data_IF_803690228360
#
_entry.id   IF_803690228360
#
_cell.length_a   1.000
_cell.length_b   1.000
_cell.length_c   1.000
_cell.angle_alpha   90.00
_cell.angle_beta   90.00
_cell.angle_gamma   90.00
#
_symmetry.space_group_name_H-M   'P 1'
#
loop_
_entity.id
_entity.type
_entity.pdbx_description
1 polymer ?
#
# COMPACT_ATOMS: atom_id res chain seq x y z
N UNK A 1 -17.74 15.39 -13.22
CA UNK A 1 -16.93 16.62 -12.99
C UNK A 1 -16.86 17.69 -14.14
N UNK A 2 -16.90 18.49 -13.49
CA UNK A 2 -16.57 20.13 -14.49
C UNK A 2 -14.72 19.88 -14.79
N UNK A 3 -14.00 20.53 -15.67
CA UNK A 3 -13.53 20.58 -15.81
C UNK A 3 -12.12 21.71 -14.79
N UNK A 4 -13.35 22.58 -14.20
CA UNK A 4 -12.60 23.77 -13.24
C UNK A 4 -12.63 22.68 -11.78
N UNK A 5 -13.09 21.92 -11.78
CA UNK A 5 -13.02 21.36 -10.11
C UNK A 5 -11.87 19.92 -9.90
N UNK A 6 -11.57 19.13 -11.72
CA UNK A 6 -10.13 18.73 -11.86
C UNK A 6 -9.13 19.39 -11.37
N UNK A 7 -9.33 20.58 -12.45
CA UNK A 7 -8.49 21.71 -12.45
C UNK A 7 -7.46 21.73 -10.86
N UNK A 8 -8.56 21.87 -10.13
CA UNK A 8 -8.55 22.59 -8.92
C UNK A 8 -7.58 21.60 -7.93
N UNK A 9 -8.29 20.62 -8.13
CA UNK A 9 -7.71 18.99 -7.35
C UNK A 9 -6.49 18.72 -7.68
N UNK A 10 -6.36 18.64 -9.14
CA UNK A 10 -5.10 19.03 -9.56
C UNK A 10 -3.67 19.92 -9.04
N UNK A 11 -4.41 20.84 -9.02
CA UNK A 11 -3.16 22.14 -8.72
C UNK A 11 -3.25 22.37 -7.40
N UNK A 12 -4.04 21.83 -6.34
CA UNK A 12 -3.68 21.73 -4.89
C UNK A 12 -3.04 20.75 -4.51
N UNK A 13 -3.45 19.23 -5.04
CA UNK A 13 -2.36 17.92 -5.12
C UNK A 13 -0.72 18.81 -5.61
N UNK A 14 -0.36 19.43 -6.66
CA UNK A 14 0.52 19.93 -6.99
C UNK A 14 1.08 21.14 -5.56
N UNK A 15 0.35 21.43 -5.30
CA UNK A 15 0.72 22.18 -4.31
C UNK A 15 1.57 21.58 -2.74
N UNK A 16 0.65 20.66 -2.41
CA UNK A 16 1.54 19.96 -1.61
C UNK A 16 2.75 19.21 -1.57
N UNK A 17 3.53 18.73 -2.99
CA UNK A 17 4.77 18.74 -2.95
C UNK A 17 5.32 19.95 -3.42
N UNK A 18 4.85 20.82 -3.96
CA UNK A 18 5.68 22.08 -4.38
C UNK A 18 6.13 22.28 -3.21
N UNK A 19 5.73 22.46 -1.83
CA UNK A 19 5.72 23.22 -0.72
C UNK A 19 5.13 22.31 0.94
N UNK A 20 5.88 21.35 0.95
CA UNK A 20 6.03 20.63 2.42
C UNK A 20 6.52 21.76 3.65
N UNK A 21 6.73 20.79 4.76
CA UNK A 21 6.76 22.10 5.59
C UNK A 21 8.05 22.50 5.63
N UNK A 22 8.50 23.59 6.10
CA UNK A 22 9.60 24.55 6.58
C UNK A 22 10.41 24.49 4.94
N UNK A 23 9.71 24.41 3.71
CA UNK A 23 10.62 25.38 2.83
C UNK A 23 10.69 26.01 2.24
N UNK A 24 11.99 26.73 1.42
CA UNK A 24 11.99 28.02 1.05
C UNK A 24 10.97 28.23 0.45
N UNK A 25 10.66 29.67 0.21
CA UNK A 25 9.67 30.81 -0.71
C UNK A 25 10.17 30.66 -1.91
N UNK A 26 9.79 29.89 -2.73
CA UNK A 26 9.70 30.43 -4.42
C UNK A 26 8.39 30.71 -4.92
N UNK A 27 8.37 31.81 -5.75
CA UNK A 27 7.30 32.33 -6.90
C UNK A 27 6.66 31.41 -7.14
N UNK A 28 5.12 30.93 -7.06
CA UNK A 28 4.37 30.07 -7.30
C UNK A 28 4.24 29.42 -9.25
N UNK A 29 4.48 30.73 -9.86
CA UNK A 29 4.31 30.65 -11.53
C UNK A 29 6.02 30.68 -11.33
N UNK A 30 6.86 30.45 -11.14
CA UNK A 30 8.05 29.87 -11.56
C UNK A 30 8.28 28.41 -11.15
N UNK A 31 7.56 28.21 -9.90
CA UNK A 31 7.61 26.62 -9.91
C UNK A 31 6.86 25.71 -10.87
N UNK A 32 5.61 26.47 -11.01
CA UNK A 32 4.54 25.43 -11.88
C UNK A 32 5.17 25.33 -13.35
N UNK A 33 5.67 26.48 -14.14
CA UNK A 33 6.70 26.70 -15.50
C UNK A 33 7.62 26.07 -15.81
N UNK A 34 8.52 25.94 -14.47
CA UNK A 34 10.00 24.78 -14.89
C UNK A 34 9.41 23.75 -14.36
N UNK A 35 8.39 23.54 -13.26
CA UNK A 35 8.02 21.81 -13.02
C UNK A 35 7.19 21.48 -12.93
N UNK A 36 6.00 21.88 -13.36
CA UNK A 36 4.55 21.49 -13.86
C UNK A 36 4.05 21.24 -15.00
N UNK A 37 4.49 22.86 -15.85
CA UNK A 37 4.36 22.79 -17.10
C UNK A 37 4.21 21.73 -18.55
N UNK A 38 5.27 21.30 -18.23
CA UNK A 38 5.61 20.57 -19.24
C UNK A 38 4.98 18.92 -18.44
N UNK A 39 4.90 18.40 -17.61
CA UNK A 39 4.43 17.01 -17.26
C UNK A 39 2.74 17.25 -17.35
N UNK A 40 2.22 18.26 -17.18
CA UNK A 40 0.75 18.52 -17.46
C UNK A 40 0.48 18.46 -18.43
N UNK A 41 1.15 19.50 -19.50
CA UNK A 41 0.83 19.24 -21.09
C UNK A 41 0.78 18.34 -21.37
N UNK A 42 1.98 17.38 -21.14
CA UNK A 42 2.28 15.64 -21.47
C UNK A 42 1.14 15.11 -21.27
N UNK A 43 0.62 15.30 -20.04
CA UNK A 43 -0.33 13.86 -19.09
C UNK A 43 -1.81 14.52 -20.22
N UNK A 44 -2.05 15.93 -20.51
CA UNK A 44 -3.04 16.14 -20.92
C UNK A 44 -3.23 16.24 -22.38
N UNK A 45 -2.18 15.92 -23.07
CA UNK A 45 -2.22 15.92 -24.56
C UNK A 45 -2.71 14.33 -24.88
N UNK A 46 -2.18 13.21 -23.45
CA UNK A 46 -2.72 12.03 -23.79
C UNK A 46 -3.95 11.50 -23.52
N UNK A 47 -4.95 12.51 -22.90
CA UNK A 47 -6.26 12.45 -22.54
C UNK A 47 -7.11 13.15 -23.06
N UNK A 48 -6.78 14.39 -23.60
CA UNK A 48 -7.52 15.36 -24.30
C UNK A 48 -7.19 15.94 -25.58
N UNK A 49 -6.26 15.16 -26.32
CA UNK A 49 -5.31 15.50 -27.21
C UNK A 49 -4.66 17.39 -27.60
N UNK A 50 -4.69 17.56 -28.71
CA UNK A 50 -3.36 18.70 -28.98
C UNK A 50 -4.44 20.21 -28.83
N UNK A 51 -5.37 19.92 -28.91
CA UNK A 51 -6.79 20.98 -29.36
C UNK A 51 -6.48 22.10 -28.04
N UNK A 52 -6.51 21.61 -26.79
CA UNK A 52 -7.15 22.35 -25.78
C UNK A 52 -6.37 22.08 -24.44
N UNK A 53 -4.92 21.30 -25.04
CA UNK A 53 -4.46 21.30 -23.84
C UNK A 53 -3.66 22.39 -23.24
N UNK A 54 -3.33 23.25 -24.11
CA UNK A 54 -2.60 24.70 -23.52
C UNK A 54 -3.70 25.51 -23.00
N UNK A 55 -4.37 25.91 -23.09
CA UNK A 55 -5.57 26.43 -22.43
C UNK A 55 -6.07 25.80 -20.82
N UNK A 56 -5.62 24.36 -20.75
CA UNK A 56 -6.42 23.62 -19.41
C UNK A 56 -5.00 23.66 -18.88
N UNK A 57 -3.86 23.74 -19.51
CA UNK A 57 -2.82 24.01 -18.43
C UNK A 57 -2.90 25.60 -17.82
N UNK A 58 -2.81 26.03 -18.60
CA UNK A 58 -3.25 27.61 -18.11
C UNK A 58 -4.24 27.64 -16.93
N UNK A 59 -5.28 26.83 -17.07
CA UNK A 59 -6.31 26.91 -15.99
C UNK A 59 -5.70 26.20 -14.61
N UNK A 60 -4.85 25.32 -14.91
CA UNK A 60 -4.56 24.29 -13.59
C UNK A 60 -3.21 25.40 -12.98
N UNK A 61 -2.36 26.32 -13.62
CA UNK A 61 -1.29 27.36 -13.49
C UNK A 61 -2.22 28.47 -12.38
N UNK A 62 -3.35 28.51 -13.20
CA UNK A 62 -3.54 30.04 -12.44
C UNK A 62 -4.35 29.57 -11.13
N UNK A 63 -5.22 28.57 -11.18
CA UNK A 63 -5.66 27.90 -9.61
C UNK A 63 -4.73 27.19 -8.88
N UNK A 64 -3.10 26.60 -8.99
CA UNK A 64 -2.02 26.45 -8.47
C UNK A 64 -1.55 28.22 -7.64
N UNK A 65 -1.07 28.69 -8.75
CA UNK A 65 -1.61 30.16 -7.73
C UNK A 65 -2.86 30.94 -6.95
N UNK A 66 -3.76 30.79 -7.25
CA UNK A 66 -4.78 30.83 -6.51
C UNK A 66 -4.97 30.10 -5.11
N UNK A 67 -4.53 28.53 -5.00
CA UNK A 67 -4.89 27.58 -3.96
C UNK A 67 -3.58 28.82 -3.06
N UNK A 68 -1.90 28.56 -3.23
CA UNK A 68 -1.32 29.15 -2.74
C UNK A 68 -1.26 30.62 -2.36
N UNK A 69 -1.80 31.67 -2.72
CA UNK A 69 -2.24 33.03 -2.66
C UNK A 69 -3.27 32.67 -1.19
N UNK A 70 -4.54 31.79 -1.28
CA UNK A 70 -5.29 31.34 -0.56
C UNK A 70 -4.64 30.40 0.60
N UNK A 71 -3.50 29.99 0.74
CA UNK A 71 -3.36 29.07 1.52
C UNK A 71 -2.12 30.55 2.59
N UNK A 72 -1.01 31.46 2.00
CA UNK A 72 -0.86 32.73 2.65
C UNK A 72 -1.63 33.08 3.15
N UNK A 73 -2.95 34.00 2.03
CA UNK A 73 -3.71 34.58 2.84
C UNK A 73 -4.39 34.29 4.12
N UNK A 74 -4.63 33.33 4.63
CA UNK A 74 -4.98 32.58 5.59
C UNK A 74 -4.24 31.88 6.61
N UNK A 75 -2.82 31.83 6.69
CA UNK A 75 -1.90 31.14 7.39
C UNK A 75 -1.64 30.21 7.25
N UNK A 76 -2.39 29.44 6.48
CA UNK A 76 -2.96 28.26 6.57
C UNK A 76 -1.89 26.95 5.73
N UNK A 77 -2.02 26.03 6.57
CA UNK A 77 -0.62 25.11 5.71
C UNK A 77 -1.17 24.44 3.89
N UNK A 78 -0.45 24.19 3.19
CA UNK A 78 -1.01 24.34 1.72
C UNK A 78 -1.58 22.65 1.92
N UNK A 79 -1.56 21.60 3.13
CA UNK A 79 -2.24 20.43 3.76
C UNK A 79 -3.47 20.84 3.67
N UNK A 80 -3.70 21.94 4.69
CA UNK A 80 -5.20 22.54 4.99
C UNK A 80 -6.09 22.76 3.35
N UNK A 81 -5.50 23.28 3.10
CA UNK A 81 -5.94 23.98 1.58
C UNK A 81 -6.67 22.52 0.86
N UNK A 82 -5.31 21.39 0.60
CA UNK A 82 -5.69 20.61 -0.04
C UNK A 82 -7.02 19.51 0.75
N UNK A 83 -6.85 19.28 1.82
CA UNK A 83 -7.88 18.48 2.84
C UNK A 83 -9.20 19.30 2.61
N UNK A 84 -9.27 20.96 2.58
CA UNK A 84 -10.53 21.52 2.12
C UNK A 84 -11.07 21.36 0.97
N UNK A 85 -10.04 21.25 -0.09
CA UNK A 85 -10.70 20.63 -1.48
C UNK A 85 -11.45 19.24 -1.63
N UNK A 86 -10.72 18.06 -1.13
CA UNK A 86 -11.06 17.19 -1.05
C UNK A 86 -12.20 17.04 -0.14
N UNK A 87 -12.58 17.64 1.22
CA UNK A 87 -13.70 17.49 1.46
C UNK A 87 -14.89 18.48 0.80
N UNK A 88 -14.61 19.23 -0.03
CA UNK A 88 -15.22 19.91 -0.97
C UNK A 88 -16.04 19.11 -2.11
N UNK A 89 -15.55 18.30 -2.08
CA UNK A 89 -15.73 17.44 -3.66
C UNK A 89 -15.88 15.92 -2.84
N UNK A 90 -16.30 15.68 -1.71
CA UNK A 90 -16.00 13.97 -1.08
C UNK A 90 -16.67 13.47 -1.93
N UNK A 91 -18.12 13.87 -2.57
CA UNK A 91 -19.19 13.17 -3.60
C UNK A 91 -18.67 12.33 -4.83
N UNK A 92 -17.65 12.99 -5.15
CA UNK A 92 -16.32 12.46 -6.20
C UNK A 92 -15.88 11.28 -6.11
N UNK A 93 -15.02 11.71 -4.62
CA UNK A 93 -14.04 10.42 -4.14
C UNK A 93 -14.76 9.46 -3.20
N UNK A 94 -16.16 9.79 -2.96
CA UNK A 94 -16.55 7.85 -3.00
C UNK A 94 -16.87 7.03 -4.16
N UNK A 95 -16.72 7.44 -4.63
CA UNK A 95 -16.87 6.40 -6.02
C UNK A 95 -16.19 6.46 -7.21
N UNK A 96 -14.74 6.66 -6.92
CA UNK A 96 -13.77 7.24 -7.07
C UNK A 96 -12.71 5.84 -6.28
N UNK A 97 -12.31 5.33 -7.15
CA UNK A 97 -10.88 4.16 -6.70
C UNK A 97 -10.07 3.95 -7.85
N UNK A 98 -8.46 4.27 -7.31
CA UNK A 98 -7.24 3.78 -7.77
C UNK A 98 -6.44 3.17 -7.02
N UNK A 99 -5.93 2.21 -7.86
CA UNK A 99 -4.93 1.30 -7.47
C UNK A 99 -3.21 1.50 -8.23
N UNK A 100 -3.14 2.32 -8.76
CA UNK A 100 -2.14 2.93 -9.58
C UNK A 100 -1.45 4.44 -9.11
N UNK A 101 -2.44 5.32 -8.44
CA UNK A 101 -2.38 6.72 -8.03
C UNK A 101 -3.01 6.62 -6.94
N UNK A 102 -2.55 7.41 -5.73
CA UNK A 102 -2.77 7.95 -4.51
C UNK A 102 -3.88 8.67 -5.15
N UNK A 103 -5.08 8.91 -4.77
CA UNK A 103 -6.09 9.74 -4.78
C UNK A 103 -6.05 11.63 -4.03
N UNK A 104 -5.40 11.15 -3.20
CA UNK A 104 -4.94 11.93 -1.76
C UNK A 104 -4.08 12.75 -2.40
N UNK A 105 -3.06 12.46 -3.11
CA UNK A 105 -2.04 13.70 -3.85
C UNK A 105 -1.26 13.56 -5.28
N UNK A 106 -2.11 12.50 -5.88
CA UNK A 106 -1.95 12.40 -7.00
C UNK A 106 -0.39 11.83 -7.64
N UNK A 107 0.19 11.90 -7.20
CA UNK A 107 1.86 12.16 -6.95
C UNK A 107 2.24 10.57 -7.23
N UNK A 108 2.26 10.20 -6.03
CA UNK A 108 2.48 8.61 -5.48
C UNK A 108 1.81 7.36 -5.43
N UNK A 109 1.89 5.86 -5.96
CA UNK A 109 1.40 5.58 -6.05
C UNK A 109 0.71 4.50 -4.60
N UNK A 110 -0.18 4.01 -4.43
CA UNK A 110 -0.76 3.92 -3.17
C UNK A 110 -0.40 2.71 -2.77
N UNK A 111 -0.28 2.22 -1.28
CA UNK A 111 0.38 0.83 -0.91
C UNK A 111 -0.72 0.62 0.40
N UNK A 112 -1.40 1.82 1.23
CA UNK A 112 -1.99 1.33 2.32
C UNK A 112 -3.49 1.40 2.32
N UNK A 113 -4.63 0.33 2.28
CA UNK A 113 -6.09 0.12 1.69
C UNK A 113 -6.34 0.49 3.42
N UNK A 114 -8.05 1.55 3.11
CA UNK A 114 -8.53 1.77 3.92
C UNK A 114 -9.95 1.32 3.90
N UNK A 115 -10.52 0.54 5.57
CA UNK A 115 -11.42 -0.07 5.31
C UNK A 115 -12.73 0.51 4.30
N UNK A 116 -12.27 1.90 4.10
CA UNK A 116 -13.59 2.11 2.98
C UNK A 116 -13.09 1.45 1.59
N UNK A 117 -12.08 0.82 1.30
CA UNK A 117 -11.73 0.31 -0.11
C UNK A 117 -10.48 1.28 -0.89
N UNK A 118 -10.76 3.10 -0.47
CA UNK A 118 -9.73 3.75 -0.35
C UNK A 118 -8.07 3.18 -0.38
N UNK A 119 -7.56 3.22 -1.23
CA UNK A 119 -6.03 3.70 -0.94
C UNK A 119 -4.91 4.20 -0.57
N UNK A 120 -4.29 4.79 0.43
CA UNK A 120 -2.90 5.61 0.22
C UNK A 120 -1.80 5.51 0.23
N UNK A 121 -0.83 6.20 0.10
CA UNK A 121 0.64 5.97 -0.10
C UNK A 121 1.11 6.28 1.29
N UNK A 122 2.02 5.97 1.40
CA UNK A 122 2.85 6.06 2.31
C UNK A 122 3.10 8.10 3.10
N UNK A 123 3.10 8.58 2.31
CA UNK A 123 3.39 10.24 2.32
C UNK A 123 1.78 11.13 2.43
N UNK A 124 1.19 10.21 1.98
CA UNK A 124 -0.79 10.59 2.54
C UNK A 124 -1.05 10.26 3.94
N UNK A 125 0.25 8.71 4.17
CA UNK A 125 -0.60 8.50 5.37
C UNK A 125 0.14 9.38 6.84
N UNK A 126 0.99 9.63 6.76
CA UNK A 126 1.93 11.02 7.52
C UNK A 126 1.34 11.71 7.14
N UNK A 127 0.76 12.43 6.37
CA UNK A 127 0.39 13.73 6.03
C UNK A 127 -1.11 13.60 6.72
N UNK A 128 -2.02 12.81 6.38
CA UNK A 128 -3.31 12.86 7.55
C UNK A 128 -3.64 12.38 8.59
N UNK A 129 -3.02 11.02 8.76
CA UNK A 129 -2.73 10.22 9.65
C UNK A 129 -2.18 10.92 11.18
N UNK A 130 -2.98 10.87 12.41
CA UNK A 130 -2.03 11.35 13.46
C UNK A 130 -1.16 10.38 14.29
N UNK A 131 -0.37 10.35 14.46
CA UNK A 131 0.63 9.93 15.14
C UNK A 131 0.40 9.48 16.19
N UNK A 132 0.39 7.60 16.39
CA UNK A 132 0.20 7.12 17.50
C UNK A 132 1.37 7.48 18.53
N UNK A 133 0.98 7.46 19.47
CA UNK A 133 1.77 8.06 20.93
C UNK A 133 2.93 6.59 21.68
N UNK A 134 4.00 6.67 21.51
CA UNK A 134 4.76 5.42 22.05
C UNK A 134 4.94 4.10 20.59
N UNK A 135 4.70 4.62 19.77
CA UNK A 135 4.85 3.86 18.49
C UNK A 135 5.25 4.31 17.27
N UNK A 136 6.52 4.47 16.90
CA UNK A 136 7.10 5.06 15.38
C UNK A 136 6.64 4.32 14.57
N UNK A 137 6.67 5.73 13.12
CA UNK A 137 6.06 5.36 11.99
C UNK A 137 4.76 4.76 12.03
N UNK A 138 3.96 4.69 13.42
CA UNK A 138 2.69 4.38 13.51
C UNK A 138 1.40 5.51 13.62
N UNK A 139 0.58 5.37 12.04
CA UNK A 139 -0.21 6.37 11.88
C UNK A 139 -1.62 5.71 12.56
N UNK A 140 -2.91 6.67 12.74
CA UNK A 140 -3.97 6.20 12.86
C UNK A 140 -5.02 7.36 12.29
N UNK A 141 -5.89 6.71 11.57
CA UNK A 141 -7.23 7.63 11.18
C UNK A 141 -8.46 7.45 11.67
N UNK A 142 -9.55 8.34 11.76
CA UNK A 142 -10.59 8.39 12.51
C UNK A 142 -11.41 8.33 11.35
N UNK A 143 -11.09 8.77 10.43
CA UNK A 143 -11.95 8.67 8.80
C UNK A 143 -11.08 8.99 7.92
N UNK A 144 -11.94 8.50 6.76
CA UNK A 144 -10.99 8.65 5.07
C UNK A 144 -10.95 10.15 4.95
N UNK A 145 -9.58 10.44 4.56
CA UNK A 145 -9.34 12.01 3.74
C UNK A 145 -9.83 12.39 2.77
N UNK A 146 -10.81 11.32 1.97
CA UNK A 146 -10.87 11.60 0.15
C UNK A 146 -12.89 11.75 0.67
N UNK A 147 -13.28 11.01 1.69
CA UNK A 147 -14.60 10.91 1.49
C UNK A 147 -15.29 10.95 2.62
N UNK A 148 -14.40 11.28 3.62
CA UNK A 148 -14.60 11.26 4.99
C UNK A 148 -15.80 10.43 6.19
N UNK A 149 -15.64 8.94 5.47
CA UNK A 149 -16.45 7.76 6.33
C UNK A 149 -15.71 7.29 7.62
N UNK A 150 -16.16 7.67 8.54
CA UNK A 150 -15.90 7.22 9.73
C UNK A 150 -15.06 5.66 10.16
N UNK A 151 -13.94 5.72 10.80
CA UNK A 151 -13.34 4.24 10.57
C UNK A 151 -12.01 4.36 11.01
N UNK A 152 -11.97 3.72 12.33
CA UNK A 152 -10.57 3.35 12.89
C UNK A 152 -9.60 2.61 12.41
N UNK A 153 -8.68 3.22 11.98
CA UNK A 153 -7.28 2.61 11.30
C UNK A 153 -6.24 2.47 11.81
N UNK A 154 -5.29 1.46 12.18
CA UNK A 154 -3.97 2.05 12.40
C UNK A 154 -3.11 1.36 11.42
N UNK A 155 -2.40 2.39 10.90
CA UNK A 155 -1.46 2.17 9.14
C UNK A 155 -0.14 1.77 9.99
N UNK A 156 0.96 1.14 10.24
CA UNK A 156 2.07 0.99 10.08
C UNK A 156 3.00 1.27 9.09
N UNK A 157 3.59 1.97 9.12
CA UNK A 157 4.74 2.44 7.93
C UNK A 157 5.85 1.84 8.42
N UNK A 158 6.72 1.01 7.07
CA UNK A 158 8.43 1.16 7.42
C UNK A 158 8.99 2.58 7.34
N UNK A 159 10.09 2.68 8.47
CA UNK A 159 10.73 4.01 8.81
C UNK A 159 11.95 4.05 6.85
N UNK A 160 11.49 5.08 6.66
CA UNK A 160 12.41 5.47 5.76
C UNK A 160 14.23 4.69 5.96
N UNK A 161 14.53 4.92 7.16
CA UNK A 161 15.68 4.42 7.32
C UNK A 161 15.82 2.51 8.01
N UNK A 162 14.67 2.26 8.15
CA UNK A 162 14.34 0.81 7.96
C UNK A 162 14.68 -0.39 7.21
N UNK A 163 15.81 -1.23 6.98
CA UNK A 163 15.52 -1.96 5.51
C UNK A 163 14.32 -3.23 5.62
N UNK A 164 13.74 -3.39 4.57
CA UNK A 164 13.09 -3.95 4.68
C UNK A 164 13.05 -5.94 5.45
N UNK A 165 12.64 -6.42 6.64
CA UNK A 165 12.73 -7.70 7.29
C UNK A 165 12.03 -8.53 6.45
N UNK A 166 12.62 -9.21 5.30
CA UNK A 166 11.64 -10.55 4.48
C UNK A 166 11.51 -11.50 5.51
N UNK A 167 10.74 -12.62 5.53
CA UNK A 167 11.04 -13.70 5.88
C UNK A 167 10.17 -14.86 5.08
N UNK A 168 10.94 -15.84 4.30
CA UNK A 168 10.98 -16.82 3.60
C UNK A 168 10.73 -17.98 4.05
N UNK A 169 10.06 -18.83 4.09
CA UNK A 169 9.40 -20.34 4.51
C UNK A 169 9.40 -20.94 2.86
N UNK A 170 10.60 -21.52 2.97
CA UNK A 170 10.96 -22.51 1.83
C UNK A 170 10.43 -23.86 2.33
N UNK A 171 9.65 -24.72 0.83
CA UNK A 171 9.22 -26.50 0.88
C UNK A 171 10.18 -26.57 1.00
N UNK A 172 10.10 -28.06 1.99
CA UNK A 172 11.13 -28.67 2.35
C UNK A 172 10.89 -30.04 2.64
N UNK A 173 9.42 -30.49 2.77
CA UNK A 173 8.89 -31.52 3.32
C UNK A 173 9.01 -31.38 4.35
N UNK A 174 9.10 -32.71 5.61
CA UNK A 174 9.43 -32.39 6.99
C UNK A 174 10.26 -31.83 7.67
N UNK A 175 11.48 -31.14 6.42
CA UNK A 175 12.24 -30.07 6.66
C UNK A 175 11.79 -29.09 7.18
N UNK A 176 10.46 -28.44 6.49
CA UNK A 176 9.33 -27.09 7.53
C UNK A 176 9.57 -27.25 8.89
N UNK A 177 9.60 -28.60 9.75
CA UNK A 177 9.51 -28.69 11.44
C UNK A 177 10.89 -27.58 11.17
N UNK A 178 11.67 -27.80 10.90
CA UNK A 178 13.39 -26.95 11.25
C UNK A 178 13.24 -25.93 11.57
N UNK A 179 12.72 -24.73 10.30
CA UNK A 179 12.35 -23.75 10.09
C UNK A 179 11.25 -23.21 10.87
N UNK A 180 10.35 -23.96 11.17
CA UNK A 180 9.51 -23.81 12.38
C UNK A 180 10.24 -23.52 13.58
N UNK A 181 10.83 -24.34 14.33
CA UNK A 181 11.49 -24.49 15.41
C UNK A 181 12.35 -23.67 15.54
N UNK A 182 13.57 -23.20 13.82
CA UNK A 182 14.10 -21.38 14.64
C UNK A 182 13.16 -20.59 14.96
N UNK A 183 11.99 -20.47 14.02
CA UNK A 183 11.37 -19.14 14.56
C UNK A 183 10.84 -19.22 16.02
N UNK A 184 10.28 -20.32 16.52
CA UNK A 184 10.06 -20.87 17.95
C UNK A 184 11.27 -20.33 19.03
N UNK A 185 12.25 -20.81 18.48
CA UNK A 185 13.84 -20.62 19.10
C UNK A 185 13.60 -18.88 19.43
N UNK A 186 13.50 -18.46 18.30
CA UNK A 186 13.91 -16.99 18.18
C UNK A 186 12.90 -16.04 19.17
N UNK A 187 11.91 -16.57 18.91
CA UNK A 187 10.16 -15.64 19.89
C UNK A 187 11.11 -16.14 21.41
N UNK A 188 11.33 -17.11 21.52
CA UNK A 188 11.96 -17.64 23.76
C UNK A 188 12.94 -16.33 23.26
N UNK A 189 13.95 -16.37 22.69
CA UNK A 189 15.22 -15.50 22.61
C UNK A 189 14.39 -13.86 22.96
N UNK A 190 13.58 -13.52 22.43
CA UNK A 190 13.09 -12.11 22.09
C UNK A 190 12.29 -11.89 23.23
N UNK A 191 11.89 -12.82 24.27
CA UNK A 191 10.89 -13.08 24.67
C UNK A 191 9.30 -12.46 24.63
N UNK A 192 8.72 -12.69 25.43
CA UNK A 192 7.32 -12.08 25.43
C UNK A 192 7.01 -10.64 25.43
N UNK A 193 7.97 -9.88 25.48
CA UNK A 193 7.57 -8.41 25.37
C UNK A 193 8.10 -7.87 23.97
N UNK A 194 8.89 -8.77 22.87
CA UNK A 194 8.81 -8.72 21.22
C UNK A 194 8.70 -9.72 20.83
N UNK A 195 6.99 -9.65 19.99
CA UNK A 195 6.48 -10.14 19.07
C UNK A 195 7.80 -10.45 18.03
N UNK A 196 8.02 -11.77 17.22
CA UNK A 196 8.77 -11.84 16.32
C UNK A 196 8.19 -11.25 15.26
N UNK A 197 6.87 -11.14 15.10
CA UNK A 197 5.97 -10.69 14.10
C UNK A 197 6.14 -9.33 13.68
N UNK A 198 6.43 -8.38 14.73
CA UNK A 198 6.85 -6.70 15.03
C UNK A 198 7.88 -6.78 14.11
N UNK A 199 8.91 -7.78 13.81
CA UNK A 199 10.09 -7.54 13.42
C UNK A 199 9.77 -8.49 11.93
N UNK A 200 8.93 -8.54 11.55
CA UNK A 200 8.67 -8.76 10.20
C UNK A 200 7.77 -8.11 9.20
N UNK A 201 8.65 -7.46 7.94
CA UNK A 201 7.59 -6.61 7.38
C UNK A 201 6.41 -7.53 6.31
N UNK A 202 7.31 -8.31 5.71
CA UNK A 202 7.01 -9.60 4.36
C UNK A 202 7.53 -10.84 4.89
N UNK A 203 5.97 -11.66 4.93
CA UNK A 203 6.47 -12.92 5.04
C UNK A 203 5.94 -13.71 3.69
N UNK A 204 6.58 -14.59 3.04
CA UNK A 204 6.39 -15.39 2.41
C UNK A 204 6.62 -17.18 2.33
N UNK A 205 5.81 -18.00 2.14
CA UNK A 205 5.54 -18.98 2.06
C UNK A 205 5.53 -19.79 1.06
N UNK A 206 6.24 -20.94 0.32
CA UNK A 206 5.94 -22.05 -0.79
C UNK A 206 5.24 -22.81 -0.66
N UNK A 207 4.08 -23.38 -0.41
CA UNK A 207 3.32 -24.98 0.02
C UNK A 207 3.59 -25.67 -1.28
N UNK A 208 3.54 -26.93 -0.96
CA UNK A 208 3.48 -28.39 -1.87
C UNK A 208 2.94 -28.59 -3.20
N UNK A 209 1.73 -27.69 -3.20
CA UNK A 209 0.59 -27.13 -4.01
C UNK A 209 1.06 -26.06 -4.72
N UNK A 210 0.49 -25.73 -5.69
CA UNK A 210 0.91 -23.90 -6.30
C UNK A 210 -0.33 -23.26 -5.78
N UNK A 211 -0.61 -22.79 -4.51
CA UNK A 211 -0.62 -22.03 -3.73
C UNK A 211 0.26 -21.17 -2.74
N UNK A 212 -0.15 -20.11 -3.02
CA UNK A 212 0.69 -18.40 -2.96
C UNK A 212 0.14 -18.28 -1.10
N UNK A 213 1.37 -18.46 -0.40
CA UNK A 213 1.06 -17.90 0.99
C UNK A 213 1.09 -16.25 1.15
N UNK A 214 0.24 -15.81 1.21
CA UNK A 214 0.27 -14.07 1.15
C UNK A 214 -0.01 -14.03 2.68
N UNK A 215 1.13 -13.56 2.98
CA UNK A 215 1.25 -12.70 4.97
C UNK A 215 1.28 -11.67 4.47
N UNK A 216 0.65 -10.98 5.12
CA UNK A 216 0.36 -9.16 4.99
C UNK A 216 -0.18 -8.98 6.42
N UNK A 217 0.75 -7.81 7.08
CA UNK A 217 0.46 -7.23 8.57
C UNK A 217 -0.67 -6.60 9.00
N UNK A 218 -1.82 -7.08 8.22
CA UNK A 218 -3.17 -5.99 8.32
C UNK A 218 -4.30 -7.39 8.62
N UNK A 219 -4.47 -8.10 9.72
CA UNK A 219 -6.04 -8.59 9.90
C UNK A 219 -5.32 -9.02 11.76
N UNK A 220 -6.19 -8.28 12.52
CA UNK A 220 -6.21 -9.07 13.87
C UNK A 220 -7.64 -9.51 13.58
N UNK A 221 -8.30 -10.79 14.57
CA UNK A 221 -9.64 -11.10 14.69
C UNK A 221 -9.08 -11.57 16.12
N UNK A 222 -9.70 -11.39 17.07
CA UNK A 222 -9.98 -12.27 18.40
C UNK A 222 -10.93 -13.11 18.56
N UNK A 223 -10.78 -14.16 18.90
CA UNK A 223 -11.63 -15.41 19.12
C UNK A 223 -11.43 -15.77 21.26
N UNK A 224 -12.73 -15.76 21.70
CA UNK A 224 -12.20 -16.20 22.67
C UNK A 224 -12.18 -17.62 23.23
N UNK A 225 -11.13 -18.27 24.29
CA UNK A 225 -10.69 -19.56 24.57
C UNK A 225 -10.59 -19.80 26.51
N UNK A 226 -11.30 -20.68 26.66
CA UNK A 226 -11.39 -20.35 28.35
C UNK A 226 -10.05 -20.96 29.31
N UNK A 227 -9.11 -20.77 28.74
CA UNK A 227 -7.86 -20.73 29.47
C UNK A 227 -6.82 -19.91 29.79
N UNK A 228 -7.19 -18.84 29.75
CA UNK A 228 -6.36 -17.64 30.94
C UNK A 228 -4.77 -17.54 30.37
N UNK A 229 -4.62 -18.18 29.27
CA UNK A 229 -3.29 -17.44 28.10
C UNK A 229 -3.66 -16.96 26.73
N UNK A 230 -3.79 -15.82 26.20
CA UNK A 230 -4.21 -15.60 24.92
C UNK A 230 -2.70 -15.11 24.45
N UNK A 231 -1.88 -16.34 23.26
CA UNK A 231 -1.05 -15.95 22.37
C UNK A 231 -1.86 -15.72 21.08
N UNK A 232 -1.97 -14.21 21.08
CA UNK A 232 -2.90 -13.65 20.22
C UNK A 232 -1.41 -13.61 18.62
N UNK A 233 -1.28 -14.95 18.52
CA UNK A 233 -0.28 -15.16 16.98
C UNK A 233 -1.62 -15.42 15.88
N UNK A 234 -2.37 -14.76 15.45
CA UNK A 234 -3.39 -14.17 14.24
C UNK A 234 -2.54 -14.65 13.13
N UNK A 235 -2.32 -16.40 12.59
CA UNK A 235 -2.21 -16.51 11.21
C UNK A 235 -2.84 -16.96 10.96
N UNK A 236 -3.88 -16.74 10.00
CA UNK A 236 -4.96 -17.67 8.55
C UNK A 236 -3.89 -18.63 8.13
N UNK A 237 -3.34 -19.50 8.53
CA UNK A 237 -3.28 -20.94 7.94
C UNK A 237 -4.35 -21.44 7.40
N UNK A 238 -4.44 -21.08 5.97
CA UNK A 238 -5.28 -21.94 5.18
C UNK A 238 -4.39 -23.06 5.39
N UNK A 239 -4.34 -24.16 6.12
CA UNK A 239 -4.16 -25.27 5.92
C UNK A 239 -5.79 -26.23 5.69
N UNK A 240 -5.89 -26.04 4.47
CA UNK A 240 -6.75 -27.28 3.66
C UNK A 240 -6.99 -28.64 4.76
N UNK A 241 -7.76 -28.72 5.63
CA UNK A 241 -7.98 -30.25 6.76
C UNK A 241 -7.77 -31.40 5.27
N UNK A 242 -6.16 -32.05 5.23
CA UNK A 242 -6.69 -33.55 5.26
C UNK A 242 -5.45 -34.26 5.51
N UNK A 243 -4.53 -33.64 6.22
CA UNK A 243 -3.39 -34.59 7.03
C UNK A 243 -3.66 -35.17 8.24
N UNK A 244 -4.65 -35.40 8.97
CA UNK A 244 -5.13 -36.13 9.93
C UNK A 244 -6.66 -37.03 9.72
N UNK A 245 -6.55 -37.24 8.70
CA UNK A 245 -7.77 -38.43 8.94
C UNK A 245 -7.21 -40.07 8.43
N UNK A 246 -6.94 -41.08 8.58
CA UNK A 246 -6.95 -42.57 7.97
C UNK A 246 -5.40 -42.76 7.39
N UNK A 247 -4.08 -43.23 8.76
CA UNK A 247 -3.53 -44.09 8.30
C UNK A 247 -4.55 -45.19 8.66
N UNK A 248 -4.89 -45.75 7.62
CA UNK A 248 -5.01 -47.27 7.33
C UNK A 248 -4.92 -47.67 5.80
N UNK A 249 -3.42 -48.85 6.05
CA UNK A 249 -3.09 -49.81 5.12
C UNK A 249 -3.98 -50.83 4.89
N UNK A 250 -4.44 -51.85 4.41
CA UNK A 250 -4.32 -52.03 2.73
C UNK A 250 -4.97 -52.32 2.02
N UNK A 251 -4.02 -52.80 0.87
CA UNK A 251 -4.50 -53.96 -0.24
C UNK A 251 -5.20 -53.56 -1.49
N UNK A 252 -4.72 -53.72 -2.82
CA UNK A 252 -5.10 -54.34 -4.12
C UNK A 252 -6.15 -53.26 -5.29
N UNK A 253 -5.99 -53.63 -6.44
CA UNK A 253 -6.55 -53.82 -7.38
C UNK A 253 -7.36 -52.33 -8.01
N UNK A 254 -7.20 -51.47 -8.81
CA UNK A 254 -7.35 -51.82 -10.85
C UNK A 254 -7.57 -50.37 -11.01
N UNK A 255 -7.01 -50.02 -12.60
CA UNK A 255 -7.21 -49.48 -13.52
C UNK A 255 -7.64 -47.68 -13.20
N UNK A 256 -7.25 -46.59 -13.74
CA UNK A 256 -6.63 -47.13 -15.31
C UNK A 256 -7.15 -45.28 -16.03
N UNK A 257 -5.91 -45.35 -16.94
CA UNK A 257 -6.36 -44.47 -18.39
C UNK A 257 -6.65 -42.96 -17.36
N UNK A 258 -5.54 -41.73 -17.95
CA UNK A 258 -4.85 -41.48 -19.28
C UNK A 258 -5.16 -40.54 -19.75
N UNK A 259 -4.10 -39.44 -20.17
CA UNK A 259 -4.39 -37.92 -20.94
C UNK A 259 -4.41 -37.13 -20.52
N UNK A 260 -3.97 -35.60 -21.24
CA UNK A 260 -2.91 -36.20 -21.85
C UNK A 260 -2.26 -34.33 -21.77
N UNK A 261 -1.20 -34.20 -21.47
CA UNK A 261 -0.68 -32.84 -22.05
C UNK A 261 -0.97 -31.67 -22.28
N UNK A 262 -0.25 -30.08 -21.70
CA UNK A 262 0.24 -29.67 -22.80
C UNK A 262 1.51 -28.60 -21.98
N UNK A 263 2.25 -28.64 -22.41
CA UNK A 263 3.69 -28.10 -22.18
C UNK A 263 3.39 -26.58 -22.31
N UNK A 264 4.18 -25.95 -21.33
CA UNK A 264 4.49 -24.81 -21.42
C UNK A 264 5.81 -24.56 -20.51
N UNK A 265 6.96 -23.84 -21.30
CA UNK A 265 8.53 -24.47 -20.51
C UNK A 265 8.49 -23.73 -19.08
N UNK A 266 9.42 -24.54 -18.15
CA UNK A 266 10.07 -23.61 -17.37
C UNK A 266 10.50 -22.35 -17.52
N UNK A 267 10.57 -21.77 -16.78
CA UNK A 267 11.23 -20.09 -16.68
C UNK A 267 12.23 -20.63 -15.01
N UNK A 268 13.49 -20.29 -15.51
CA UNK A 268 14.81 -20.46 -14.74
C UNK A 268 14.39 -19.87 -13.39
N UNK A 269 14.51 -20.46 -12.28
CA UNK A 269 14.22 -19.18 -10.65
C UNK A 269 14.91 -17.93 -10.84
N UNK A 270 16.10 -17.39 -11.54
CA UNK A 270 16.90 -16.53 -12.11
C UNK A 270 15.46 -15.57 -12.74
N UNK A 271 14.49 -16.14 -13.47
CA UNK A 271 14.01 -15.04 -14.07
C UNK A 271 12.71 -14.69 -13.44
N UNK A 272 12.31 -15.33 -12.44
CA UNK A 272 10.99 -15.41 -11.44
C UNK A 272 11.75 -14.00 -10.17
N UNK A 273 12.99 -14.25 -9.95
CA UNK A 273 13.44 -13.10 -8.93
C UNK A 273 13.60 -12.22 -9.64
N UNK A 274 13.74 -12.02 -11.16
CA UNK A 274 14.14 -10.20 -11.90
C UNK A 274 12.06 -10.25 -12.26
N UNK A 275 11.33 -11.10 -12.69
CA UNK A 275 9.97 -10.53 -12.45
C UNK A 275 9.29 -9.46 -11.47
N UNK A 276 10.21 -10.13 -9.56
CA UNK A 276 9.20 -10.06 -8.56
C UNK A 276 10.29 -8.53 -8.28
N UNK A 277 11.40 -8.42 -8.67
CA UNK A 277 12.03 -6.87 -8.76
C UNK A 277 11.45 -5.98 -9.52
N UNK A 278 11.31 -6.42 -10.78
CA UNK A 278 10.54 -5.71 -11.94
C UNK A 278 8.94 -5.14 -11.41
N UNK A 279 8.50 -5.69 -10.67
CA UNK A 279 7.19 -5.92 -10.08
C UNK A 279 7.51 -4.63 -8.82
N UNK A 280 8.23 -4.83 -8.16
CA UNK A 280 8.82 -3.63 -6.77
C UNK A 280 9.61 -2.69 -7.21
N UNK A 281 9.41 -1.99 -8.71
CA UNK A 281 10.46 -1.19 -8.72
C UNK A 281 12.22 -0.70 -8.94
N UNK A 282 12.77 -1.95 -8.39
CA UNK A 282 13.82 -1.61 -8.28
C UNK A 282 14.75 -2.21 -9.32
N UNK A 283 15.28 -1.28 -10.12
CA UNK A 283 16.34 -1.51 -11.09
C UNK A 283 17.23 -1.66 -10.45
N UNK A 284 17.79 -2.74 -11.23
CA UNK A 284 19.40 -3.25 -10.89
C UNK A 284 20.01 -3.05 -12.09
N UNK A 285 21.47 -1.96 -11.20
CA UNK A 285 22.52 -1.86 -12.04
C UNK A 285 23.25 -3.37 -12.43
#
# INVERSE_FOLDING_TARGET
MSAETQDRIIASSLLLEAFPPNTHEFHPNNIFRERYRSPCLHALQQVFGPIDTGARSHSIESSFVSCYAHAVGRESSPLDVHAHNLAQFQSIFQHLYSNHSCLGCLVSSPQNSLPCGHTLCDACVQRYGQPKPRAESVYFFEECPLYQRPGLISIAILPSTAAVRALTVNRGGVRVVISLQILLELQDILGPRCSLSDLIDIAWGTSADNNRLNISNTQTFEYPSHTGQVLSLSWTFLFYENLFSSVSIPSSTSCGVSLANSSMGCCSPDDAARCALSAAGISTI
#
